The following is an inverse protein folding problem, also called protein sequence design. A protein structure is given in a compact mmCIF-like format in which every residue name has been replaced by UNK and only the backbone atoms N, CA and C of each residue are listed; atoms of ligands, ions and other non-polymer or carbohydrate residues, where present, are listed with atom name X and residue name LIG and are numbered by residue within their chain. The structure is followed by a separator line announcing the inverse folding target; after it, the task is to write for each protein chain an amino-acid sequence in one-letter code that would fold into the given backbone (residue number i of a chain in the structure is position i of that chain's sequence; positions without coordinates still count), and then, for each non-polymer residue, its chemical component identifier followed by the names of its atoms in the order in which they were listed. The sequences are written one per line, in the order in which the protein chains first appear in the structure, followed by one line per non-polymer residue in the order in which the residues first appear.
data_IF_588013954136
#
_entry.id   IF_588013954136
#
_cell.length_a   1.000
_cell.length_b   1.000
_cell.length_c   1.000
_cell.angle_alpha   90.00
_cell.angle_beta   90.00
_cell.angle_gamma   90.00
#
_symmetry.space_group_name_H-M   'P 1'
#
loop_
_entity.id
_entity.type
_entity.pdbx_description
1 polymer ?
#
# COMPACT_ATOMS: atom_id res chain seq x y z
N UNK A 1 23.23 7.87 -25.68
CA UNK A 1 23.87 8.73 -24.51
C UNK A 1 23.98 7.79 -23.10
N UNK A 2 25.37 6.93 -22.93
CA UNK A 2 25.22 6.75 -21.51
C UNK A 2 25.21 7.55 -20.50
N UNK A 3 24.06 8.14 -19.61
CA UNK A 3 24.24 9.11 -18.44
C UNK A 3 25.74 8.79 -17.94
N UNK A 4 26.31 9.34 -17.13
CA UNK A 4 27.34 9.13 -15.93
C UNK A 4 26.78 8.59 -14.64
N UNK A 5 27.10 7.19 -14.13
CA UNK A 5 26.15 7.04 -12.93
C UNK A 5 26.20 7.89 -11.76
N UNK A 6 24.89 8.07 -11.21
CA UNK A 6 25.02 9.02 -10.37
C UNK A 6 24.71 8.11 -8.97
N UNK A 7 24.71 8.82 -7.83
CA UNK A 7 24.42 8.22 -6.91
C UNK A 7 22.91 8.99 -6.45
N UNK A 8 22.53 7.89 -5.52
CA UNK A 8 21.22 7.61 -5.69
C UNK A 8 21.07 8.82 -4.48
N UNK A 9 21.50 9.57 -3.93
CA UNK A 9 21.08 10.81 -3.63
C UNK A 9 20.98 12.02 -4.18
N UNK A 10 21.71 12.09 -5.65
CA UNK A 10 21.72 13.09 -6.38
C UNK A 10 20.50 12.45 -7.71
N UNK A 11 19.65 11.46 -7.85
CA UNK A 11 18.73 10.83 -8.64
C UNK A 11 16.85 11.92 -8.17
N UNK A 12 17.13 12.68 -6.92
CA UNK A 12 15.87 12.51 -6.48
C UNK A 12 15.25 11.89 -5.29
N UNK A 13 14.63 12.14 -4.27
CA UNK A 13 14.30 11.78 -3.50
C UNK A 13 13.25 10.32 -3.56
N UNK A 14 12.51 10.45 -3.94
CA UNK A 14 11.22 9.39 -4.45
C UNK A 14 12.23 7.60 -4.77
N UNK A 15 13.31 7.77 -5.62
CA UNK A 15 14.12 6.80 -6.06
C UNK A 15 14.98 6.72 -4.60
N UNK A 16 15.62 7.53 -3.52
CA UNK A 16 16.24 6.98 -2.71
C UNK A 16 15.12 6.15 -1.62
N UNK A 17 13.88 6.53 -1.54
CA UNK A 17 12.97 5.72 -0.56
C UNK A 17 12.83 4.43 -0.95
N UNK A 18 12.44 4.63 -2.42
CA UNK A 18 11.82 3.17 -2.76
C UNK A 18 12.92 2.10 -2.88
N UNK A 19 14.38 2.64 -3.36
CA UNK A 19 15.36 1.85 -3.40
C UNK A 19 15.94 0.59 -2.39
N UNK A 20 15.58 1.11 -1.19
CA UNK A 20 15.86 0.49 -0.38
C UNK A 20 14.55 -1.00 -0.04
N UNK A 21 13.69 -0.43 -0.12
CA UNK A 21 12.18 -1.31 -0.50
C UNK A 21 12.54 -2.83 -1.31
N UNK A 22 12.84 -2.13 -2.38
CA UNK A 22 13.23 -2.89 -3.96
C UNK A 22 13.98 -3.92 -3.41
N UNK A 23 15.17 -3.42 -2.88
CA UNK A 23 16.88 -4.30 -2.97
C UNK A 23 16.24 -5.49 -1.66
N UNK A 24 15.29 -4.83 -0.59
CA UNK A 24 14.73 -5.97 0.71
C UNK A 24 14.09 -6.72 -0.19
N UNK A 25 13.38 -6.57 -1.07
CA UNK A 25 12.02 -7.65 -1.48
C UNK A 25 13.02 -8.37 -2.26
N UNK A 26 13.87 -8.03 -3.24
CA UNK A 26 14.57 -8.74 -3.86
C UNK A 26 15.79 -9.74 -3.47
N UNK A 27 16.58 -9.18 -2.10
CA UNK A 27 17.46 -10.26 -1.69
C UNK A 27 16.68 -11.00 -0.61
N UNK A 28 15.08 -10.82 -0.15
CA UNK A 28 14.44 -11.65 0.88
C UNK A 28 14.44 -13.36 0.29
N UNK A 29 14.31 -13.96 0.84
CA UNK A 29 14.08 -15.38 0.53
C UNK A 29 12.57 -15.81 1.33
N UNK A 30 12.01 -16.82 0.42
CA UNK A 30 11.07 -17.78 0.93
C UNK A 30 10.97 -17.35 2.44
N UNK A 31 10.01 -17.38 2.99
CA UNK A 31 9.77 -17.37 4.31
C UNK A 31 10.77 -16.12 5.54
N UNK A 32 11.47 -15.06 4.83
CA UNK A 32 11.30 -13.93 5.35
C UNK A 32 10.31 -12.99 5.60
N UNK A 33 10.12 -11.80 6.64
CA UNK A 33 9.67 -10.92 7.23
C UNK A 33 9.85 -9.77 6.77
N UNK A 34 9.07 -9.13 6.27
CA UNK A 34 9.63 -7.88 5.96
C UNK A 34 8.38 -6.93 6.40
N UNK A 35 9.03 -5.25 7.14
CA UNK A 35 8.44 -4.48 7.49
C UNK A 35 8.34 -3.29 7.34
N UNK A 36 7.84 -2.81 6.67
CA UNK A 36 7.61 -1.54 5.55
C UNK A 36 6.47 -0.65 5.96
N UNK A 37 7.18 1.06 6.20
CA UNK A 37 6.68 1.98 7.29
C UNK A 37 6.32 2.84 5.61
N UNK A 38 5.07 3.62 5.63
CA UNK A 38 4.98 4.19 4.48
C UNK A 38 5.86 4.41 3.51
N UNK A 39 5.45 3.22 2.55
CA UNK A 39 6.12 2.74 1.28
C UNK A 39 5.53 4.09 -0.02
N UNK A 40 4.69 4.88 0.25
CA UNK A 40 4.26 5.89 -0.25
C UNK A 40 5.34 6.91 -0.63
N UNK A 41 5.96 7.36 0.77
CA UNK A 41 7.02 8.37 0.78
C UNK A 41 7.88 8.69 -0.28
N UNK A 42 7.31 10.45 -0.49
CA UNK A 42 7.98 10.76 -1.89
C UNK A 42 8.03 9.84 -2.90
N UNK A 43 6.79 9.13 -3.60
CA UNK A 43 7.01 8.35 -4.66
C UNK A 43 5.48 8.47 -5.49
N UNK A 44 5.08 9.07 -6.70
CA UNK A 44 4.19 9.20 -7.54
C UNK A 44 3.46 8.29 -7.40
N UNK A 45 2.05 8.55 -7.13
CA UNK A 45 0.69 7.80 -7.45
C UNK A 45 0.96 6.44 -7.87
N UNK A 46 1.54 6.57 -9.45
CA UNK A 46 1.71 5.76 -10.60
C UNK A 46 2.42 4.64 -9.82
N UNK A 47 3.71 5.36 -8.80
CA UNK A 47 5.01 4.44 -8.90
C UNK A 47 4.24 3.67 -7.04
N UNK A 48 3.49 4.14 -6.60
CA UNK A 48 2.92 3.62 -5.24
C UNK A 48 2.15 2.42 -5.87
N UNK A 49 1.12 2.31 -7.24
CA UNK A 49 0.86 1.34 -7.54
C UNK A 49 1.61 -0.07 -7.73
N UNK A 50 2.33 0.60 -8.71
CA UNK A 50 3.66 -0.55 -9.16
C UNK A 50 4.11 -1.11 -8.00
N UNK A 51 4.80 0.15 -6.90
CA UNK A 51 5.19 -1.34 -5.81
C UNK A 51 4.69 -1.81 -5.26
N UNK A 52 3.02 -1.82 -4.87
CA UNK A 52 2.31 -2.30 -4.71
C UNK A 52 2.31 -4.31 -5.56
N UNK A 53 2.55 -3.91 -6.66
CA UNK A 53 2.30 -5.27 -7.39
C UNK A 53 3.47 -5.76 -7.15
N UNK A 54 4.59 -5.69 -6.87
CA UNK A 54 5.97 -5.98 -6.76
C UNK A 54 5.78 -6.56 -5.26
N UNK A 55 5.39 -6.23 -4.30
CA UNK A 55 5.33 -6.36 -2.66
C UNK A 55 3.97 -8.20 -3.03
N UNK A 56 3.23 -7.35 -3.89
CA UNK A 56 1.83 -8.66 -3.71
C UNK A 56 2.97 -10.38 -4.47
N UNK A 57 3.77 -10.07 -5.50
CA UNK A 57 4.22 -11.00 -6.21
C UNK A 57 5.43 -11.59 -5.26
N UNK A 58 5.88 -10.51 -4.03
CA UNK A 58 6.73 -11.02 -3.09
C UNK A 58 6.56 -12.01 -2.37
N UNK A 59 4.71 -11.79 -1.39
CA UNK A 59 3.97 -12.38 -1.12
C UNK A 59 3.77 -13.72 -1.38
N UNK A 60 3.02 -13.82 -2.85
CA UNK A 60 3.26 -15.26 -3.53
C UNK A 60 4.12 -16.03 -3.30
N UNK A 61 5.46 -15.35 -3.21
CA UNK A 61 6.92 -16.18 -3.63
C UNK A 61 6.92 -16.54 -2.01
N UNK A 62 6.29 -16.55 -1.15
CA UNK A 62 6.32 -16.91 0.34
C UNK A 62 7.28 -15.81 1.43
N UNK A 63 7.08 -14.76 1.11
CA UNK A 63 7.49 -13.67 2.07
C UNK A 63 6.68 -13.00 2.40
N UNK A 64 6.51 -13.06 3.80
CA UNK A 64 5.87 -12.28 4.56
C UNK A 64 5.77 -10.73 4.43
N UNK A 65 4.78 -10.16 4.28
CA UNK A 65 4.96 -8.57 4.51
C UNK A 65 3.58 -7.94 5.44
N UNK A 66 4.68 -6.78 6.30
CA UNK A 66 3.70 -6.34 7.03
C UNK A 66 3.88 -4.65 6.33
N UNK A 67 3.06 -4.14 5.84
CA UNK A 67 2.87 -2.70 5.83
C UNK A 67 1.65 -1.74 6.06
N UNK A 68 2.70 -0.98 6.80
CA UNK A 68 1.61 0.59 7.30
C UNK A 68 1.99 1.66 6.12
N UNK A 69 0.48 2.02 5.86
CA UNK A 69 0.45 3.01 4.92
C UNK A 69 -1.22 3.95 5.32
N UNK A 70 -0.52 5.68 4.77
CA UNK A 70 -1.62 5.77 4.74
C UNK A 70 -2.39 6.64 2.75
N UNK A 71 -1.71 5.51 1.92
CA UNK A 71 -1.84 5.64 1.05
C UNK A 71 -2.64 5.38 0.57
N UNK A 72 -4.34 5.36 -0.33
CA UNK A 72 -5.31 5.26 -1.12
C UNK A 72 -4.75 4.49 -2.22
N UNK A 73 -3.70 4.77 -3.15
CA UNK A 73 -2.79 4.25 -3.88
C UNK A 73 -2.49 3.33 -3.56
N UNK A 74 -1.73 2.72 -2.60
CA UNK A 74 -0.80 1.24 -2.28
C UNK A 74 -2.06 0.65 -1.97
N UNK A 75 -3.03 1.05 -1.24
CA UNK A 75 -4.20 -0.15 -0.90
C UNK A 75 -5.09 -0.36 -2.07
N UNK A 76 -5.07 1.03 -3.16
CA UNK A 76 -5.65 0.31 -4.44
C UNK A 76 -4.87 -0.40 -5.21
N UNK A 77 -3.85 -0.28 -5.37
CA UNK A 77 -2.66 -1.20 -6.18
C UNK A 77 -2.91 -2.70 -5.64
N UNK A 78 -3.42 -2.62 -3.76
CA UNK A 78 -3.68 -4.25 -3.69
C UNK A 78 -4.64 -4.91 -4.39
N UNK A 79 -5.87 -3.92 -4.18
CA UNK A 79 -7.53 -4.31 -4.90
C UNK A 79 -7.22 -4.70 -6.11
N UNK A 80 -6.67 -3.70 -7.06
CA UNK A 80 -6.64 -3.85 -8.74
C UNK A 80 -5.54 -5.61 -8.74
N UNK A 81 -4.58 -5.96 -7.55
CA UNK A 81 -4.09 -7.02 -8.36
C UNK A 81 -4.77 -8.25 -7.68
N UNK A 82 -5.53 -7.95 -6.76
CA UNK A 82 -7.35 -9.10 -6.38
C UNK A 82 -7.76 -9.50 -7.87
N UNK A 83 -8.29 -8.19 -7.91
CA UNK A 83 -9.28 -8.58 -9.11
C UNK A 83 -8.73 -9.03 -10.47
N UNK A 84 -7.07 -8.44 -11.05
CA UNK A 84 -6.56 -9.28 -12.12
C UNK A 84 -6.46 -10.83 -11.60
N UNK A 85 -6.09 -10.86 -10.47
CA UNK A 85 -5.28 -12.14 -10.11
C UNK A 85 -5.94 -12.94 -8.77
N UNK A 86 -7.06 -13.52 -8.52
CA UNK A 86 -7.90 -13.38 -7.69
C UNK A 86 -7.74 -14.36 -6.42
N UNK A 87 -6.27 -15.34 -7.41
CA UNK A 87 -5.37 -16.12 -6.07
C UNK A 87 -4.89 -15.16 -5.00
N UNK A 88 -4.24 -14.27 -5.33
CA UNK A 88 -3.85 -13.11 -4.37
C UNK A 88 -4.93 -12.95 -2.98
N UNK A 89 -6.01 -12.77 -3.48
CA UNK A 89 -6.66 -12.48 -2.11
C UNK A 89 -6.99 -13.17 -0.96
N UNK A 90 -6.72 -14.64 -0.82
CA UNK A 90 -5.94 -15.30 0.52
C UNK A 90 -4.67 -14.88 1.03
N UNK A 91 -4.15 -14.54 0.46
CA UNK A 91 -2.90 -14.05 0.90
C UNK A 91 -2.80 -12.27 1.69
N UNK A 92 -3.73 -11.55 1.10
CA UNK A 92 -4.12 -10.23 1.62
C UNK A 92 -5.30 -10.20 3.01
N UNK A 93 -4.81 -9.96 3.97
CA UNK A 93 -5.77 -9.21 5.16
C UNK A 93 -5.10 -7.50 5.33
N UNK A 94 -6.04 -6.81 5.45
CA UNK A 94 -5.96 -5.66 5.51
C UNK A 94 -7.13 -4.89 6.95
N UNK A 95 -6.26 -3.79 7.91
CA UNK A 95 -6.92 -3.83 9.22
C UNK A 95 -6.96 -1.94 9.15
N UNK A 96 -8.14 -1.69 9.22
CA UNK A 96 -7.54 -0.35 9.67
C UNK A 96 -7.44 -0.44 11.37
N UNK A 97 -6.89 0.93 11.63
CA UNK A 97 -7.08 1.39 13.15
C UNK A 97 -7.34 2.82 13.04
N UNK A 98 -8.75 2.74 13.97
CA UNK A 98 -9.45 3.76 14.85
C UNK A 98 -8.69 3.93 16.01
N UNK A 99 -8.87 4.85 16.14
CA UNK A 99 -8.78 5.95 17.59
C UNK A 99 -9.99 5.91 17.88
N UNK A 100 -10.80 5.52 18.90
CA UNK A 100 -11.08 5.59 20.35
C UNK A 100 -10.88 7.34 21.21
N UNK A 101 -11.22 8.28 20.66
CA UNK A 101 -10.77 9.59 21.50
C UNK A 101 -11.21 10.17 22.90
N UNK A 102 -12.03 9.12 23.32
CA UNK A 102 -12.67 8.54 24.67
C UNK A 102 -11.91 7.90 25.82
N UNK A 103 -11.09 6.76 24.93
CA UNK A 103 -10.54 5.46 25.81
C UNK A 103 -9.22 5.74 25.47
N UNK A 104 -8.64 6.53 24.56
CA UNK A 104 -7.72 6.81 23.96
C UNK A 104 -6.87 5.42 23.62
N UNK A 105 -8.16 4.72 23.02
CA UNK A 105 -7.12 2.95 22.23
C UNK A 105 -7.42 3.04 20.94
N UNK A 106 -6.41 2.72 20.44
CA UNK A 106 -6.78 2.32 19.01
C UNK A 106 -7.25 0.91 19.15
N UNK A 107 -8.42 0.68 17.90
CA UNK A 107 -8.85 -0.53 18.05
C UNK A 107 -8.67 -1.14 16.46
N UNK A 108 -8.49 -2.37 16.03
CA UNK A 108 -8.40 -2.62 15.00
C UNK A 108 -9.55 -3.32 14.36
N UNK A 109 -9.87 -2.53 12.96
CA UNK A 109 -10.99 -3.50 12.12
C UNK A 109 -10.33 -4.02 10.71
N UNK A 110 -10.61 -5.22 11.00
CA UNK A 110 -10.06 -5.76 9.85
C UNK A 110 -11.34 -5.76 8.68
N UNK A 111 -10.63 -5.62 7.39
CA UNK A 111 -11.58 -4.89 6.28
C UNK A 111 -11.84 -6.36 5.55
N UNK A 112 -13.01 -6.64 4.76
CA UNK A 112 -13.76 -7.74 4.66
C UNK A 112 -13.78 -7.16 2.81
N UNK A 113 -13.07 -7.62 2.06
CA UNK A 113 -12.32 -7.64 0.56
C UNK A 113 -12.90 -8.92 -0.01
N UNK A 114 -13.59 -8.56 -0.88
CA UNK A 114 -14.19 -9.53 -2.36
C UNK A 114 -13.34 -9.98 -3.34
N UNK A 115 -13.94 -10.70 -3.96
CA UNK A 115 -12.56 -10.95 -5.41
C UNK A 115 -12.91 -9.94 -6.49
N UNK A 116 -13.96 -9.36 -6.38
CA UNK A 116 -13.74 -7.88 -7.33
C UNK A 116 -13.47 -6.78 -6.88
N UNK A 117 -12.18 -6.72 -5.89
CA UNK A 117 -11.70 -5.65 -5.14
C UNK A 117 -12.85 -4.99 -3.93
N UNK A 118 -13.92 -4.97 -4.20
CA UNK A 118 -14.88 -4.27 -2.95
C UNK A 118 -14.55 -4.91 -1.76
N UNK A 119 -14.75 -3.46 -0.77
CA UNK A 119 -14.51 -3.59 0.65
C UNK A 119 -15.88 -3.34 0.90
N UNK A 120 -16.34 -4.57 1.75
CA UNK A 120 -17.60 -4.31 2.35
C UNK A 120 -17.97 -4.19 3.04
N UNK A 121 -17.38 -3.79 4.44
CA UNK A 121 -17.49 -3.00 5.51
C UNK A 121 -16.46 -1.79 5.95
N UNK A 122 -16.11 -1.02 4.85
CA UNK A 122 -15.11 0.50 4.96
C UNK A 122 -15.79 1.07 5.97
N UNK A 123 -15.04 1.07 7.35
CA UNK A 123 -14.91 2.11 8.59
C UNK A 123 -15.34 3.65 7.82
N UNK A 124 -15.48 4.07 8.81
CA UNK A 124 -16.43 5.95 8.20
C UNK A 124 -14.84 6.47 8.28
N UNK A 125 -14.17 7.67 7.30
CA UNK A 125 -13.02 7.91 7.19
C UNK A 125 -11.98 6.95 6.83
N UNK A 126 -12.51 6.15 6.03
CA UNK A 126 -11.60 5.32 5.39
C UNK A 126 -11.62 5.71 3.76
N UNK A 127 -10.69 6.17 2.93
CA UNK A 127 -10.08 7.06 1.83
C UNK A 127 -11.01 7.45 1.23
N UNK A 128 -12.41 8.26 1.98
CA UNK A 128 -13.60 8.89 1.59
C UNK A 128 -13.58 10.23 1.70
N UNK A 129 -12.27 11.06 2.21
CA UNK A 129 -12.04 12.35 1.99
C UNK A 129 -12.60 13.22 1.00
N UNK A 130 -11.83 12.43 -0.73
CA UNK A 130 -12.46 12.86 -1.46
C UNK A 130 -13.13 12.72 -1.85
N UNK A 131 -14.23 12.05 -2.19
CA UNK A 131 -15.84 12.05 -2.00
C UNK A 131 -16.46 13.38 -1.04
N UNK A 132 -16.36 13.38 -0.31
CA UNK A 132 -16.49 14.73 0.81
C UNK A 132 -16.20 15.88 -0.13
N UNK A 133 -14.73 15.84 -0.22
CA UNK A 133 -14.02 17.32 -0.63
C UNK A 133 -15.16 17.41 -2.27
N UNK A 134 -15.24 16.42 -3.12
CA UNK A 134 -16.06 16.61 -4.38
C UNK A 134 -17.17 16.94 -4.40
N UNK A 135 -18.03 16.60 -2.56
CA UNK A 135 -19.46 17.00 -3.11
C UNK A 135 -19.28 18.12 -2.43
N UNK A 136 -18.89 19.03 -1.53
CA UNK A 136 -18.56 20.49 -1.29
C UNK A 136 -18.54 21.27 -2.22
N UNK A 137 -17.36 20.78 -2.84
CA UNK A 137 -16.85 21.18 -3.97
C UNK A 137 -18.13 21.84 -5.46
N UNK A 138 -18.49 20.51 -5.39
CA UNK A 138 -20.08 20.50 -6.76
C UNK A 138 -21.51 20.90 -5.84
N UNK A 139 -21.73 21.02 -4.54
CA UNK A 139 -22.40 21.98 -3.70
C UNK A 139 -23.29 20.92 -3.65
N UNK A 140 -23.61 19.58 -3.52
CA UNK A 140 -24.40 18.84 -3.05
C UNK A 140 -24.49 18.17 -1.38
#
# INVERSE_FOLDING_TARGET
TMTEPMSAINVGYGISYVLPIIIAVLSAKPGSILLIENPEAHIHPRAQAELMKLLMRAAKAGIQIIIETHSDHIMNGALVAIVNEPEFLPLVKAYYFDRDDNQHISKPCKLEILKDGRITNPPKGFFDQIDIDMRTIMGF
#
